data_IF_412576581029
#
_entry.id   IF_412576581029
#
_cell.length_a   1.000
_cell.length_b   1.000
_cell.length_c   1.000
_cell.angle_alpha   90.00
_cell.angle_beta   90.00
_cell.angle_gamma   90.00
#
_symmetry.space_group_name_H-M   'P 1'
#
loop_
_entity.id
_entity.type
_entity.pdbx_description
1 polymer ?
#
# COMPACT_ATOMS: atom_id res chain seq x y z
N UNK A 1 -6.34 -4.49 0.61
CA UNK A 1 -6.57 -5.20 2.16
C UNK A 1 -6.43 -4.86 3.25
N UNK A 2 -6.43 -4.13 4.06
CA UNK A 2 -6.23 -3.54 5.37
C UNK A 2 -5.66 -5.01 6.04
N UNK A 3 -4.55 -5.11 6.49
CA UNK A 3 -4.13 -6.43 7.51
C UNK A 3 -3.68 -7.49 6.57
N UNK A 4 -3.86 -7.41 5.13
CA UNK A 4 -3.32 -8.25 4.32
C UNK A 4 -2.66 -8.82 3.17
N UNK A 5 -2.62 -7.06 2.73
CA UNK A 5 -1.81 -6.88 1.36
C UNK A 5 -0.37 -6.04 1.83
N UNK A 6 0.04 -7.14 2.67
CA UNK A 6 1.45 -6.48 3.36
C UNK A 6 2.37 -6.85 2.36
N UNK A 7 3.53 -6.15 2.58
CA UNK A 7 4.88 -7.20 1.70
C UNK A 7 5.14 -8.42 1.64
N UNK A 8 5.59 -8.81 2.61
CA UNK A 8 5.12 -10.23 2.44
C UNK A 8 4.62 -11.11 1.39
N UNK A 9 3.02 -11.01 2.09
CA UNK A 9 1.83 -11.45 1.07
C UNK A 9 2.17 -10.77 0.07
N UNK A 10 2.15 -10.03 -0.62
CA UNK A 10 2.25 -9.39 -1.65
C UNK A 10 3.66 -9.74 -3.04
N UNK A 11 4.10 -10.59 -2.32
CA UNK A 11 5.84 -11.42 -2.63
C UNK A 11 5.33 -12.64 -2.83
N UNK A 12 4.73 -12.81 -2.44
CA UNK A 12 4.06 -14.48 -2.34
C UNK A 12 3.30 -14.22 -3.11
N UNK A 13 2.17 -13.60 -3.62
CA UNK A 13 1.41 -13.23 -5.12
C UNK A 13 2.18 -13.50 -6.03
N UNK A 14 3.21 -11.97 -6.36
CA UNK A 14 3.95 -12.20 -7.24
C UNK A 14 4.54 -13.50 -7.73
N UNK A 15 5.32 -14.62 -6.84
CA UNK A 15 5.55 -15.76 -6.88
C UNK A 15 5.30 -16.81 -7.39
N UNK A 16 3.51 -16.76 -7.07
CA UNK A 16 2.63 -17.47 -7.82
C UNK A 16 1.90 -17.03 -8.89
N UNK A 17 2.32 -15.77 -9.59
CA UNK A 17 2.18 -15.49 -10.69
C UNK A 17 1.31 -14.66 -11.29
N UNK A 18 0.92 -13.75 -9.63
CA UNK A 18 0.06 -12.68 -9.68
C UNK A 18 0.47 -11.51 -10.87
N UNK A 19 -0.08 -10.91 -11.96
CA UNK A 19 0.25 -9.82 -12.89
C UNK A 19 0.61 -8.39 -11.73
N UNK A 20 -0.07 -8.02 -11.17
CA UNK A 20 0.18 -7.02 -10.03
C UNK A 20 -0.30 -7.09 -8.44
N UNK A 21 0.26 -6.52 -7.99
CA UNK A 21 -0.85 -6.26 -6.11
C UNK A 21 -0.86 -4.61 -6.33
N UNK A 22 -1.08 -4.31 -4.74
CA UNK A 22 -1.73 -3.70 -4.37
C UNK A 22 -1.49 -3.59 -2.79
N UNK A 23 -0.86 -2.03 -2.54
CA UNK A 23 -0.72 -1.73 -0.95
C UNK A 23 -2.10 -2.39 0.29
N UNK A 24 -1.82 -2.43 1.38
CA UNK A 24 -3.44 -1.94 1.94
C UNK A 24 -3.79 -0.54 2.04
N UNK A 25 -4.36 -0.26 2.64
CA UNK A 25 -5.42 1.05 2.80
C UNK A 25 -4.57 2.04 3.11
N UNK A 26 -4.53 3.34 2.53
CA UNK A 26 -3.43 3.95 2.90
C UNK A 26 -4.59 5.24 3.19
N UNK A 27 -4.24 6.10 4.63
CA UNK A 27 -5.45 7.49 5.41
C UNK A 27 -4.34 8.31 4.40
N UNK A 28 -5.06 9.23 3.44
CA UNK A 28 -4.68 10.32 2.90
C UNK A 28 -4.27 11.56 3.72
N UNK A 29 -5.09 11.76 5.02
CA UNK A 29 -5.10 12.46 6.14
C UNK A 29 -3.93 12.12 6.96
N UNK A 30 -3.48 10.76 6.88
CA UNK A 30 -2.50 10.04 7.86
C UNK A 30 -0.73 10.58 7.10
N UNK A 31 -1.25 10.60 5.76
CA UNK A 31 0.28 10.67 5.00
C UNK A 31 0.94 12.14 5.27
N UNK A 32 -0.44 12.87 5.36
CA UNK A 32 -0.21 14.61 5.65
C UNK A 32 0.32 14.83 6.53
N UNK A 33 -0.10 14.34 7.91
CA UNK A 33 0.35 14.27 9.11
C UNK A 33 1.56 13.09 9.33
N UNK A 34 2.70 12.57 8.36
CA UNK A 34 3.42 12.10 8.45
C UNK A 34 3.11 10.64 10.11
N UNK A 35 2.02 10.50 9.50
CA UNK A 35 1.84 9.13 10.43
C UNK A 35 2.33 8.33 10.31
N UNK A 36 3.19 7.80 10.93
CA UNK A 36 4.08 6.43 10.93
C UNK A 36 3.92 4.95 10.20
N UNK A 37 2.08 4.73 10.89
CA UNK A 37 1.65 3.49 10.34
C UNK A 37 1.25 3.56 8.56
N UNK A 38 0.85 5.32 8.04
CA UNK A 38 0.95 5.13 6.84
C UNK A 38 1.76 4.57 6.13
N UNK A 39 3.21 5.49 6.55
CA UNK A 39 4.29 5.96 5.97
C UNK A 39 5.06 4.66 6.01
N UNK A 40 4.65 3.62 6.49
CA UNK A 40 5.05 1.86 6.86
C UNK A 40 4.47 0.97 5.59
N UNK A 41 3.22 1.51 5.10
CA UNK A 41 2.32 0.98 4.04
C UNK A 41 3.18 1.17 2.55
N UNK A 42 3.55 2.38 2.79
CA UNK A 42 4.76 2.70 1.46
C UNK A 42 5.78 1.87 1.52
N UNK A 43 5.90 1.39 2.14
CA UNK A 43 7.54 -0.08 1.91
C UNK A 43 6.89 -1.09 0.90
N UNK A 44 7.69 -0.30 0.02
CA UNK A 44 7.63 -0.81 -1.71
C UNK A 44 8.75 -1.77 -2.06
N UNK A 45 8.82 -2.70 -1.97
CA UNK A 45 10.55 -4.08 -2.65
C UNK A 45 10.21 -4.05 -4.16
N UNK A 46 11.33 -3.60 -4.99
CA UNK A 46 11.71 -4.28 -6.38
C UNK A 46 10.73 -5.33 -6.91
N UNK A 47 10.89 -6.52 -5.64
CA UNK A 47 10.47 -8.11 -6.44
C UNK A 47 9.03 -7.60 -6.46
N UNK A 48 8.31 -6.83 -5.88
CA UNK A 48 6.76 -6.86 -5.49
C UNK A 48 6.27 -6.11 -6.96
N UNK A 49 7.38 -5.44 -7.85
CA UNK A 49 6.79 -4.72 -8.47
C UNK A 49 5.95 -5.20 -9.73
N UNK A 50 4.78 -5.37 -10.78
CA UNK A 50 4.15 -3.52 -10.55
C UNK A 50 3.63 -3.49 -9.43
N UNK A 51 3.37 -2.70 -8.43
CA UNK A 51 2.56 -2.17 -7.06
C UNK A 51 1.65 -0.88 -7.53
N UNK A 52 0.30 -0.95 -7.07
CA UNK A 52 -0.06 0.16 -6.92
C UNK A 52 -0.62 0.53 -5.25
N UNK A 53 -0.38 1.98 -5.36
CA UNK A 53 -0.89 2.42 -3.97
C UNK A 53 -2.47 2.71 -3.66
N UNK A 54 -2.97 2.03 -2.38
CA UNK A 54 -4.62 2.54 -2.29
C UNK A 54 -4.44 3.56 -1.63
N UNK A 55 -5.05 4.73 -1.57
CA UNK A 55 -5.70 5.90 -0.85
C UNK A 55 -7.21 6.02 -0.67
N UNK A 56 -7.24 6.62 0.64
CA UNK A 56 -8.51 6.61 0.67
C UNK A 56 -8.69 8.19 2.13
N UNK A 57 -9.69 8.85 1.65
CA UNK A 57 -10.05 10.22 2.33
C UNK A 57 -11.45 10.63 2.04
N UNK A 58 -11.22 11.27 2.95
CA UNK A 58 -12.53 12.28 3.42
C UNK A 58 -12.96 13.41 2.88
N UNK A 59 -11.42 14.34 2.45
CA UNK A 59 -10.98 15.61 2.22
C UNK A 59 -10.49 15.89 1.21
N UNK A 60 -11.27 16.52 -0.03
CA UNK A 60 -10.52 16.57 -1.45
C UNK A 60 -9.22 17.51 -1.43
N UNK A 61 -8.91 18.09 -0.70
CA UNK A 61 -7.58 18.75 -0.11
C UNK A 61 -6.42 18.00 0.46
N UNK A 62 -6.64 16.85 0.83
CA UNK A 62 -5.76 15.87 1.43
C UNK A 62 -5.75 14.24 0.40
N UNK A 63 -6.43 14.56 -0.96
CA UNK A 63 -6.24 13.54 -1.72
C UNK A 63 -5.80 13.89 -2.79
#
# INVERSE_FOLDING_TARGET
MEDVTDPPFRLICRELGADWVYTEFIAADGLIRDADKSLQKLDIYPAERPVSIQIFGAHIDAM
#
